data_IF_370617639663
#
_entry.id   IF_370617639663
#
_cell.length_a   1.000
_cell.length_b   1.000
_cell.length_c   1.000
_cell.angle_alpha   90.00
_cell.angle_beta   90.00
_cell.angle_gamma   90.00
#
_symmetry.space_group_name_H-M   'P 1'
#
loop_
_entity.id
_entity.type
_entity.pdbx_description
1 polymer ?
#
# COMPACT_ATOMS: atom_id res chain seq x y z
N UNK A 1 -0.72 11.01 7.70
CA UNK A 1 -1.95 10.38 8.03
C UNK A 1 -2.82 10.01 8.77
N UNK A 2 -2.87 11.10 10.24
CA UNK A 2 -3.72 10.25 10.93
C UNK A 2 -4.79 10.04 11.15
N UNK A 3 -5.42 9.93 10.42
CA UNK A 3 -7.08 10.07 10.09
C UNK A 3 -6.90 8.12 9.77
N UNK A 4 -5.90 7.79 8.85
CA UNK A 4 -6.10 6.26 8.28
C UNK A 4 -5.47 5.74 9.55
N UNK A 5 -4.28 5.98 10.19
CA UNK A 5 -3.29 5.07 10.85
C UNK A 5 -4.52 5.11 12.35
N UNK A 6 -5.38 5.80 12.74
CA UNK A 6 -6.32 5.91 13.76
C UNK A 6 -7.33 4.66 13.33
N UNK A 7 -7.77 4.42 11.96
CA UNK A 7 -8.48 3.48 11.50
C UNK A 7 -7.69 2.22 11.33
N UNK A 8 -6.69 2.19 11.55
CA UNK A 8 -5.90 0.77 11.12
C UNK A 8 -5.33 0.03 12.68
N UNK A 9 -5.45 1.63 13.39
CA UNK A 9 -5.24 0.90 14.96
C UNK A 9 -6.49 0.18 15.93
N UNK A 10 -7.17 0.58 15.75
CA UNK A 10 -8.81 0.38 16.04
C UNK A 10 -8.90 -0.91 15.61
N UNK A 11 -8.57 -1.75 14.18
CA UNK A 11 -8.93 -2.53 13.78
C UNK A 11 -7.93 -3.50 14.02
N UNK A 12 -6.84 -3.55 14.00
CA UNK A 12 -5.55 -4.10 14.77
C UNK A 12 -5.85 -4.44 16.32
N UNK A 13 -6.43 -3.53 17.30
CA UNK A 13 -7.06 -3.91 18.18
C UNK A 13 -8.08 -5.22 18.26
N UNK A 14 -8.84 -4.72 17.26
CA UNK A 14 -10.30 -5.42 16.94
C UNK A 14 -9.50 -7.22 17.12
N UNK A 15 -9.19 -7.24 15.75
CA UNK A 15 -7.96 -8.60 15.07
C UNK A 15 -7.25 -9.01 16.28
N UNK A 16 -6.81 -8.53 17.05
CA UNK A 16 -6.04 -9.58 18.37
C UNK A 16 -7.17 -10.07 19.32
N UNK A 17 -8.11 -9.65 19.30
CA UNK A 17 -9.51 -9.91 20.02
C UNK A 17 -9.92 -11.23 19.14
N UNK A 18 -10.18 -10.98 18.09
CA UNK A 18 -10.61 -12.11 17.07
C UNK A 18 -8.92 -12.77 16.77
N UNK A 19 -9.80 -14.23 16.53
CA UNK A 19 -8.34 -15.23 16.33
C UNK A 19 -8.12 -15.57 14.99
N UNK A 20 -7.17 -15.11 14.12
CA UNK A 20 -6.86 -15.18 13.08
C UNK A 20 -6.17 -16.41 12.75
N UNK A 21 -7.00 -17.20 11.83
CA UNK A 21 -6.22 -18.26 10.93
C UNK A 21 -5.12 -18.32 10.10
N UNK A 22 -4.62 -16.87 9.45
CA UNK A 22 -4.10 -16.32 8.49
C UNK A 22 -3.57 -14.81 8.83
N UNK A 23 -2.63 -14.66 8.18
CA UNK A 23 -2.37 -13.50 8.18
C UNK A 23 -2.84 -12.18 7.73
N UNK A 24 -2.77 -10.94 8.38
CA UNK A 24 -3.47 -9.98 7.59
C UNK A 24 -2.60 -8.77 6.77
N UNK A 25 -2.45 -8.43 5.66
CA UNK A 25 -1.75 -7.27 5.41
C UNK A 25 -2.81 -5.98 5.31
N UNK A 26 -2.40 -4.67 5.90
CA UNK A 26 -2.77 -3.06 5.67
C UNK A 26 -2.00 -2.87 4.72
N UNK A 27 -2.33 -2.33 4.27
CA UNK A 27 -1.48 -1.55 3.34
C UNK A 27 -2.28 0.03 2.80
N UNK A 28 -1.15 1.41 2.90
CA UNK A 28 -1.44 2.14 2.49
C UNK A 28 -1.13 3.13 1.23
N UNK A 29 -1.58 3.58 0.24
CA UNK A 29 -0.91 3.52 -0.83
C UNK A 29 -0.90 5.39 -0.70
N UNK A 30 0.31 5.89 -1.16
CA UNK A 30 0.69 7.36 -2.32
C UNK A 30 0.61 6.82 -3.62
N UNK A 31 -0.09 7.75 -4.26
CA UNK A 31 -0.10 7.54 -6.10
C UNK A 31 -0.04 8.81 -6.79
N UNK A 32 -0.04 9.05 -8.13
CA UNK A 32 -0.46 9.86 -9.15
C UNK A 32 -1.17 10.75 -9.09
N UNK A 33 -2.50 10.00 -8.40
CA UNK A 33 -3.89 10.41 -8.76
C UNK A 33 -5.07 9.61 -8.18
N UNK A 34 -6.14 9.70 -8.73
CA UNK A 34 -7.23 8.74 -8.12
C UNK A 34 -7.92 8.08 -8.97
N UNK A 35 -7.41 8.12 -10.64
CA UNK A 35 -8.05 7.24 -11.44
C UNK A 35 -7.73 5.83 -11.28
N UNK A 36 -8.19 4.83 -11.11
CA UNK A 36 -7.85 3.22 -10.88
C UNK A 36 -6.94 3.09 -12.30
N UNK A 37 -7.22 3.30 -13.23
CA UNK A 37 -7.05 3.01 -14.73
C UNK A 37 -6.11 3.49 -15.23
N UNK A 38 -5.76 5.01 -14.93
CA UNK A 38 -4.52 5.55 -15.23
C UNK A 38 -3.30 6.08 -13.96
N UNK A 39 -3.67 5.99 -12.96
CA UNK A 39 -2.62 5.96 -12.43
C UNK A 39 -1.74 4.88 -11.15
N UNK A 40 -0.79 5.52 -10.83
CA UNK A 40 0.56 4.53 -10.61
C UNK A 40 0.62 4.74 -9.33
N UNK A 41 1.07 3.64 -8.64
CA UNK A 41 1.53 3.57 -6.94
C UNK A 41 2.90 4.66 -6.98
N UNK A 42 3.14 5.41 -6.29
CA UNK A 42 4.23 6.07 -5.82
C UNK A 42 4.91 5.71 -4.71
N UNK A 43 4.43 5.19 -3.52
CA UNK A 43 4.98 4.53 -2.30
C UNK A 43 3.44 3.52 -2.06
N UNK A 44 4.29 2.41 -1.35
CA UNK A 44 3.27 1.62 -1.06
C UNK A 44 4.17 1.23 0.29
N UNK A 45 3.03 1.26 1.68
CA UNK A 45 3.32 0.84 3.04
C UNK A 45 2.68 -0.40 3.23
N UNK A 46 3.13 -1.72 3.81
CA UNK A 46 2.54 -3.00 4.25
C UNK A 46 2.73 -3.34 5.60
N UNK A 47 1.30 -2.72 6.49
CA UNK A 47 1.59 -3.87 8.20
C UNK A 47 0.94 -5.58 8.12
N UNK A 48 2.09 -6.25 7.82
CA UNK A 48 1.45 -7.63 8.04
C UNK A 48 1.30 -7.90 9.58
N UNK A 49 0.11 -8.31 10.12
CA UNK A 49 -0.17 -8.81 11.21
C UNK A 49 -0.38 -10.60 11.05
N UNK A 50 0.19 -11.59 11.66
CA UNK A 50 0.52 -12.65 12.35
C UNK A 50 -0.65 -13.08 12.84
N UNK A 51 -0.70 -14.65 12.90
CA UNK A 51 -1.92 -14.93 14.34
C UNK A 51 -1.55 -14.66 15.18
N UNK A 52 -0.15 -15.02 15.67
CA UNK A 52 0.35 -14.94 16.90
C UNK A 52 0.74 -13.69 17.16
N UNK A 53 0.22 -12.37 16.93
CA UNK A 53 0.14 -11.22 17.11
C UNK A 53 1.38 -10.66 16.73
N UNK A 54 2.38 -11.46 15.78
CA UNK A 54 3.83 -10.56 15.27
C UNK A 54 3.15 -9.72 14.34
N UNK A 55 4.34 -8.98 14.04
CA UNK A 55 4.24 -7.78 12.85
C UNK A 55 5.33 -7.31 11.97
N UNK A 56 4.82 -6.92 10.94
CA UNK A 56 6.28 -7.28 10.07
C UNK A 56 5.75 -5.79 9.24
N UNK A 57 6.31 -4.85 9.03
CA UNK A 57 5.80 -3.57 8.29
C UNK A 57 7.29 -3.21 7.34
N UNK A 58 7.04 -2.67 6.04
CA UNK A 58 8.09 -2.73 4.58
C UNK A 58 7.47 -1.38 4.16
N UNK A 59 8.28 -0.36 3.75
CA UNK A 59 7.91 0.81 2.86
C UNK A 59 8.60 0.57 1.58
N UNK A 60 8.11 0.52 0.38
CA UNK A 60 8.90 1.33 -0.59
C UNK A 60 8.15 2.12 -1.22
N UNK A 61 9.39 3.16 -1.89
CA UNK A 61 9.04 3.65 -2.80
C UNK A 61 9.15 3.27 -4.62
N UNK A 62 8.41 4.02 -4.91
CA UNK A 62 7.68 3.14 -6.41
C UNK A 62 8.20 4.31 -7.51
N UNK A 63 8.48 4.11 -8.60
CA UNK A 63 9.13 5.05 -9.29
C UNK A 63 7.38 4.76 -10.45
N UNK A 64 6.75 5.71 -10.72
CA UNK A 64 5.23 5.43 -11.00
C UNK A 64 5.72 5.71 -12.62
N UNK A 65 6.58 5.64 -13.38
CA UNK A 65 7.03 5.86 -14.66
C UNK A 65 6.05 6.57 -15.42
N UNK A 66 5.64 7.44 -14.91
CA UNK A 66 4.57 8.91 -15.12
C UNK A 66 5.14 10.05 -14.25
N UNK A 67 4.67 10.95 -14.82
CA UNK A 67 4.78 12.33 -13.92
C UNK A 67 3.89 12.52 -12.73
N UNK A 68 4.29 12.87 -11.77
CA UNK A 68 3.40 13.11 -10.87
C UNK A 68 3.00 14.70 -10.50
N UNK A 69 1.55 14.73 -10.68
CA UNK A 69 1.15 16.06 -10.93
C UNK A 69 1.34 16.90 -9.92
N UNK A 70 2.27 18.60 -10.01
CA UNK A 70 2.26 18.80 -9.28
C UNK A 70 1.17 18.92 -7.87
N UNK A 71 0.00 19.07 -8.11
CA UNK A 71 -1.47 19.44 -6.78
C UNK A 71 -0.95 17.87 -5.95
N UNK A 72 -0.95 16.85 -6.64
CA UNK A 72 -0.27 15.71 -6.00
C UNK A 72 0.54 15.60 -4.87
N UNK A 73 1.69 16.06 -5.68
CA UNK A 73 3.00 16.29 -4.61
C UNK A 73 3.08 17.25 -4.13
N UNK A 74 1.94 18.11 -3.65
CA UNK A 74 1.62 19.03 -2.60
C UNK A 74 0.84 18.36 -1.53
N UNK A 75 0.26 17.31 -1.81
CA UNK A 75 -0.32 16.42 -0.93
C UNK A 75 -0.08 15.45 -0.14
N UNK A 76 1.10 14.91 -0.85
CA UNK A 76 1.98 13.74 0.02
C UNK A 76 3.36 14.04 0.44
N UNK A 77 4.01 15.01 -0.72
CA UNK A 77 5.12 15.65 -0.40
C UNK A 77 6.63 14.95 -1.36
N UNK A 78 5.94 13.44 -2.32
CA UNK A 78 6.64 12.83 -3.05
C UNK A 78 6.79 13.34 -4.26
N UNK A 79 8.05 13.42 -4.57
CA UNK A 79 8.93 14.47 -5.86
C UNK A 79 8.74 13.31 -6.90
N UNK A 80 8.67 13.44 -8.01
CA UNK A 80 9.47 13.07 -9.28
C UNK A 80 11.05 12.71 -8.84
N UNK A 81 11.32 13.93 -8.39
CA UNK A 81 13.04 13.72 -8.23
C UNK A 81 13.28 12.59 -7.52
N UNK A 82 12.48 12.66 -6.31
CA UNK A 82 12.42 11.57 -5.14
C UNK A 82 12.48 10.17 -5.77
N UNK A 83 11.65 9.74 -6.45
CA UNK A 83 11.45 8.04 -7.19
C UNK A 83 11.74 8.51 -8.52
N UNK A 84 12.72 9.15 -9.34
CA UNK A 84 13.55 9.00 -10.60
C UNK A 84 14.36 7.44 -10.21
N UNK A 85 14.89 7.61 -9.37
CA UNK A 85 15.59 6.38 -9.36
C UNK A 85 15.48 4.81 -8.20
N UNK A 86 14.15 5.09 -8.27
CA UNK A 86 13.75 4.07 -7.59
C UNK A 86 12.47 2.91 -7.93
N UNK A 87 12.85 1.80 -8.00
CA UNK A 87 12.44 0.50 -8.91
C UNK A 87 10.82 0.74 -9.05
N UNK A 88 10.48 0.41 -10.20
CA UNK A 88 9.13 0.30 -10.78
C UNK A 88 8.57 -0.55 -9.90
N UNK A 89 6.99 -0.41 -10.18
CA UNK A 89 6.24 -1.39 -9.20
C UNK A 89 6.31 -2.98 -10.22
N UNK A 90 7.03 -3.11 -11.08
CA UNK A 90 7.02 -4.27 -11.94
C UNK A 90 8.12 -5.44 -11.16
N UNK A 91 9.58 -4.48 -11.10
CA UNK A 91 10.44 -4.75 -10.59
C UNK A 91 10.22 -5.34 -9.11
N UNK A 92 9.79 -4.70 -8.61
CA UNK A 92 8.93 -4.64 -6.98
C UNK A 92 7.68 -5.54 -6.55
N UNK A 93 7.26 -5.97 -7.86
CA UNK A 93 5.78 -6.94 -7.77
C UNK A 93 5.98 -8.60 -6.87
N UNK A 94 7.37 -9.31 -7.29
CA UNK A 94 7.76 -10.30 -6.55
C UNK A 94 7.81 -10.05 -5.13
N UNK A 95 8.51 -9.11 -5.00
CA UNK A 95 8.50 -8.92 -3.21
C UNK A 95 7.36 -8.59 -2.71
N UNK A 96 6.58 -7.51 -3.22
CA UNK A 96 5.47 -7.31 -2.98
C UNK A 96 4.39 -8.48 -2.64
N UNK A 97 4.41 -8.84 -3.55
CA UNK A 97 3.61 -10.40 -3.60
C UNK A 97 4.00 -11.55 -2.73
N UNK A 98 5.22 -12.03 -2.54
CA UNK A 98 5.65 -12.51 -1.45
C UNK A 98 5.43 -12.02 0.16
N UNK A 99 5.02 -11.12 -0.17
CA UNK A 99 4.82 -10.33 1.83
C UNK A 99 3.06 -10.59 1.58
N UNK A 100 2.46 -10.72 0.60
CA UNK A 100 0.87 -10.74 1.05
C UNK A 100 0.66 -12.15 0.71
N UNK A 101 1.10 -12.71 -0.23
CA UNK A 101 0.46 -13.82 -0.31
C UNK A 101 0.17 -14.76 0.91
N UNK A 102 -0.64 -15.51 0.67
CA UNK A 102 -1.67 -16.01 1.61
C UNK A 102 -2.17 -15.93 3.10
N UNK A 103 -2.24 -14.18 2.70
CA UNK A 103 -2.84 -12.96 3.66
C UNK A 103 -4.07 -12.96 2.97
N UNK A 104 -4.92 -12.36 4.13
CA UNK A 104 -6.35 -11.36 4.41
C UNK A 104 -5.41 -10.20 3.37
N UNK A 105 -6.34 -8.90 2.79
CA UNK A 105 -5.80 -7.95 3.00
C UNK A 105 -6.54 -6.86 3.18
N UNK A 106 -6.30 -5.72 3.52
CA UNK A 106 -7.68 -4.16 4.23
C UNK A 106 -6.64 -3.11 3.98
N UNK A 107 -7.25 -1.84 3.84
CA UNK A 107 -6.22 -1.10 3.87
C UNK A 107 -7.73 0.39 4.17
N UNK A 108 -7.13 1.51 4.15
CA UNK A 108 -8.05 2.79 4.87
C UNK A 108 -9.43 2.83 3.28
N UNK A 109 -8.81 3.11 1.95
CA UNK A 109 -9.65 3.27 1.06
C UNK A 109 -9.75 1.91 -0.27
N UNK A 110 -9.05 0.34 0.77
CA UNK A 110 -9.30 -0.96 0.06
C UNK A 110 -9.82 -1.65 -0.67
N UNK A 111 -11.65 -1.31 -0.58
CA UNK A 111 -12.57 -1.68 -1.24
C UNK A 111 -12.84 -0.40 -2.57
N UNK A 112 -12.76 1.00 -2.83
CA UNK A 112 -12.85 2.09 -3.29
C UNK A 112 -11.72 2.37 -4.35
N UNK A 113 -10.45 1.92 -3.82
CA UNK A 113 -9.73 2.66 -4.45
C UNK A 113 -8.16 1.74 -4.44
N UNK A 114 -7.78 1.51 -3.52
CA UNK A 114 -6.43 0.92 -2.44
C UNK A 114 -6.13 -0.88 -3.60
N UNK A 115 -7.28 -1.82 -3.18
CA UNK A 115 -6.97 -2.93 -3.29
C UNK A 115 -7.36 -2.64 -5.41
N UNK A 116 -8.30 -1.87 -5.66
CA UNK A 116 -8.32 -2.12 -7.13
C UNK A 116 -7.17 -1.73 -8.20
N UNK A 117 -6.64 -0.59 -7.18
CA UNK A 117 -5.01 -0.13 -8.03
C UNK A 117 -4.10 -1.08 -7.44
N UNK A 118 -3.77 -1.39 -6.42
CA UNK A 118 -2.98 -2.64 -6.44
C UNK A 118 -3.20 -3.78 -7.11
N UNK A 119 -4.53 -4.22 -7.38
CA UNK A 119 -4.85 -5.37 -8.40
C UNK A 119 -4.40 -5.26 -10.09
N UNK A 120 -4.64 -3.78 -10.47
CA UNK A 120 -3.98 -3.17 -11.59
C UNK A 120 -2.45 -3.19 -11.88
N UNK A 121 -1.68 -2.62 -10.48
CA UNK A 121 -0.45 -2.76 -10.63
C UNK A 121 0.44 -4.02 -10.95
N UNK A 122 -0.32 -4.97 -10.01
CA UNK A 122 0.29 -6.43 -10.22
C UNK A 122 -0.15 -7.29 -11.97
N UNK A 123 -1.31 -6.64 -12.43
CA UNK A 123 -2.03 -7.46 -13.95
C UNK A 123 -0.64 -6.18 -14.91
N UNK A 124 -0.11 -5.09 -14.39
CA UNK A 124 1.12 -4.52 -15.52
C UNK A 124 1.91 -4.98 -15.50
#
# INVERSE_FOLDING_TARGET
MPKKRKGIFVKSRTCMELKLTRPICFFDLETTGVNVAKDRIVEIAILKVYPNGNKESKTWLVNPEMTIPEEVVAVHGITNEKVANEPTFKELSKEIYKMIKDSDLGGFNSDRFDIPLLAEELLR
#
